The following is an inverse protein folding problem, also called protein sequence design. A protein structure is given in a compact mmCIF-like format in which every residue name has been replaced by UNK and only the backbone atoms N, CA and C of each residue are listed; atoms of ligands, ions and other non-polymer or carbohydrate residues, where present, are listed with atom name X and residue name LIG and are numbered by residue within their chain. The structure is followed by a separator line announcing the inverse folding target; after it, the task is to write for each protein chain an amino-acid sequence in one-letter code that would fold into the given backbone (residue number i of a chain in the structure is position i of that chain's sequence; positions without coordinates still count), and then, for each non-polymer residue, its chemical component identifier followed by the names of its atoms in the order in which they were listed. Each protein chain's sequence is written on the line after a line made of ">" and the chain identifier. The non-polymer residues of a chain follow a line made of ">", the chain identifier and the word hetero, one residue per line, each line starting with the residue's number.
data_IF_141886180365
#
_entry.id   IF_141886180365
#
_cell.length_a   1.000
_cell.length_b   1.000
_cell.length_c   1.000
_cell.angle_alpha   90.00
_cell.angle_beta   90.00
_cell.angle_gamma   90.00
#
_symmetry.space_group_name_H-M   'P 1'
#
loop_
_entity.id
_entity.type
_entity.pdbx_description
1 polymer ?
#
# COMPACT_ATOMS: atom_id res chain seq x y z
N UNK A 1 -18.85 18.46 1.95
CA UNK A 1 -18.44 17.24 2.33
C UNK A 1 -19.64 17.07 3.27
N UNK A 2 -21.09 16.24 3.10
CA UNK A 2 -22.46 15.64 3.50
C UNK A 2 -21.64 14.28 4.93
N UNK A 3 -20.97 13.98 5.04
CA UNK A 3 -20.69 12.84 5.72
C UNK A 3 -20.16 13.31 7.34
N UNK A 4 -20.96 12.20 8.49
CA UNK A 4 -20.81 12.45 9.61
C UNK A 4 -19.14 12.14 9.84
N UNK A 5 -18.76 13.46 10.25
CA UNK A 5 -17.56 13.43 11.81
C UNK A 5 -17.63 12.65 12.78
N UNK A 6 -16.94 11.75 12.56
CA UNK A 6 -16.66 10.85 13.60
C UNK A 6 -15.00 10.91 14.35
N UNK A 7 -15.58 10.58 16.10
CA UNK A 7 -13.85 10.76 16.47
C UNK A 7 -13.41 8.94 15.92
N UNK A 8 -12.08 8.32 16.31
CA UNK A 8 -11.64 7.41 16.17
C UNK A 8 -12.24 6.07 16.68
N UNK A 9 -12.84 6.57 18.40
CA UNK A 9 -13.38 5.53 19.02
C UNK A 9 -14.90 5.55 18.62
N UNK A 10 -15.60 6.72 18.43
CA UNK A 10 -16.95 6.38 17.52
C UNK A 10 -16.91 5.79 16.25
N UNK A 11 -15.92 5.61 15.69
CA UNK A 11 -15.81 4.93 14.52
C UNK A 11 -15.44 3.14 14.80
N UNK A 12 -14.93 3.05 15.54
CA UNK A 12 -14.29 1.80 16.53
C UNK A 12 -15.36 1.38 17.24
N UNK A 13 -16.44 1.99 17.79
CA UNK A 13 -18.04 1.58 18.10
C UNK A 13 -19.11 0.88 17.00
N UNK A 14 -18.67 1.25 16.09
CA UNK A 14 -19.86 0.78 15.29
C UNK A 14 -19.34 -0.68 14.61
N UNK A 15 -17.89 -0.73 15.30
CA UNK A 15 -17.62 -2.26 14.34
C UNK A 15 -17.75 -3.34 15.40
N UNK A 16 -18.42 -4.37 15.06
CA UNK A 16 -18.53 -5.60 16.12
C UNK A 16 -17.88 -6.84 16.41
N UNK A 17 -17.85 -7.65 17.18
CA UNK A 17 -16.99 -8.90 17.33
C UNK A 17 -17.71 -9.71 16.20
N UNK A 18 -16.77 -10.31 15.65
CA UNK A 18 -16.66 -11.01 14.21
C UNK A 18 -16.60 -10.47 13.14
N UNK A 19 -16.88 -9.30 13.02
CA UNK A 19 -16.74 -8.62 11.85
C UNK A 19 -15.75 -8.62 10.77
N UNK A 20 -16.17 -8.73 9.87
CA UNK A 20 -14.67 -8.64 8.87
C UNK A 20 -14.36 -7.72 8.37
N UNK A 21 -12.85 -6.84 8.68
CA UNK A 21 -12.50 -5.64 7.82
C UNK A 21 -11.58 -5.63 7.19
N UNK A 22 -11.20 -4.84 5.83
CA UNK A 22 -10.49 -4.51 4.90
C UNK A 22 -9.91 -3.09 5.37
N UNK A 23 -8.46 -3.10 4.96
CA UNK A 23 -8.07 -2.07 4.90
C UNK A 23 -7.25 -1.44 3.90
N UNK A 24 -7.30 -0.47 3.43
CA UNK A 24 -6.41 0.40 2.70
C UNK A 24 -4.50 0.45 2.66
N UNK A 25 -3.90 0.94 1.68
CA UNK A 25 -2.92 0.57 1.31
C UNK A 25 -1.98 -0.61 0.92
N UNK A 26 -0.56 -0.54 1.06
CA UNK A 26 0.12 -1.26 0.79
C UNK A 26 2.12 -1.02 1.41
N UNK A 27 2.34 -1.72 2.47
CA UNK A 27 3.48 -1.62 3.14
C UNK A 27 2.53 -1.03 4.18
N UNK A 28 3.40 0.55 4.86
CA UNK A 28 2.82 0.94 5.60
C UNK A 28 2.45 2.48 5.52
N UNK A 29 2.46 2.57 4.23
CA UNK A 29 2.15 3.76 2.88
C UNK A 29 0.85 3.24 2.85
N UNK A 30 -0.32 4.22 2.89
CA UNK A 30 -1.83 4.38 2.42
C UNK A 30 -2.44 3.43 3.89
N UNK A 31 -2.15 3.22 4.95
CA UNK A 31 -2.60 2.17 5.77
C UNK A 31 -3.16 3.05 6.93
N UNK A 32 -4.35 2.71 7.51
CA UNK A 32 -5.27 3.14 8.42
C UNK A 32 -4.74 3.46 9.70
N UNK A 33 -4.44 4.30 10.60
CA UNK A 33 -3.81 3.94 11.64
C UNK A 33 -4.58 4.72 13.08
N UNK A 34 -5.58 5.55 12.98
CA UNK A 34 -6.21 5.98 13.94
C UNK A 34 -7.98 5.01 14.77
N UNK A 35 -8.40 4.73 13.39
CA UNK A 35 -9.30 3.41 13.84
C UNK A 35 -8.53 2.18 14.46
N UNK A 36 -7.93 1.74 13.76
CA UNK A 36 -7.27 0.51 14.13
C UNK A 36 -6.84 0.51 15.60
N UNK A 37 -5.98 1.39 16.30
CA UNK A 37 -5.44 2.29 17.68
C UNK A 37 -6.84 2.04 18.22
N UNK A 38 -8.01 3.29 17.83
CA UNK A 38 -9.17 2.54 19.07
C UNK A 38 -9.56 1.46 19.07
N UNK A 39 -10.08 0.84 18.13
CA UNK A 39 -10.49 -0.88 17.80
C UNK A 39 -9.30 -1.74 19.11
N UNK A 40 -8.57 -1.33 19.12
CA UNK A 40 -7.95 -2.15 19.69
C UNK A 40 -7.75 -1.70 21.20
N UNK A 41 -7.67 -0.48 21.59
CA UNK A 41 -8.34 -0.08 23.02
C UNK A 41 -9.39 -0.74 23.45
N UNK A 42 -10.65 -0.28 22.62
CA UNK A 42 -11.91 -1.10 22.82
C UNK A 42 -11.81 -2.71 22.81
N UNK A 43 -11.41 -3.24 22.29
CA UNK A 43 -10.98 -4.86 22.57
C UNK A 43 -10.13 -5.26 24.04
N UNK A 44 -9.19 -4.48 24.13
CA UNK A 44 -8.79 -4.76 25.14
C UNK A 44 -9.95 -4.36 26.63
N UNK A 45 -10.81 -3.24 26.21
CA UNK A 45 -11.92 -2.93 26.99
C UNK A 45 -13.11 -4.34 27.64
N UNK A 46 -13.14 -4.30 26.27
CA UNK A 46 -14.07 -5.81 25.79
C UNK A 46 -13.84 -7.09 26.89
N UNK A 47 -12.22 -7.84 26.35
CA UNK A 47 -11.88 -8.36 27.18
C UNK A 47 -11.45 -8.15 28.87
N UNK A 48 -11.89 -7.04 29.31
CA UNK A 48 -11.23 -6.68 30.69
C UNK A 48 -12.72 -7.19 31.57
N UNK A 49 -14.21 -7.02 30.73
CA UNK A 49 -15.01 -7.20 31.13
C UNK A 49 -15.70 -8.71 30.88
N UNK A 50 -14.82 -8.95 30.46
CA UNK A 50 -14.99 -10.59 30.01
C UNK A 50 -15.72 -11.21 28.95
N UNK A 51 -15.93 -9.84 27.68
CA UNK A 51 -16.67 -10.36 26.47
C UNK A 51 -15.97 -10.49 25.36
N UNK A 52 -16.17 -11.31 24.83
CA UNK A 52 -15.14 -11.50 23.83
C UNK A 52 -15.22 -10.75 22.72
N UNK A 53 -14.10 -10.31 21.96
CA UNK A 53 -13.77 -9.10 21.00
C UNK A 53 -12.62 -9.75 19.83
N UNK A 54 -12.96 -10.20 18.50
CA UNK A 54 -12.34 -10.38 17.78
C UNK A 54 -12.78 -9.92 16.30
N UNK A 55 -12.05 -9.71 15.19
CA UNK A 55 -12.38 -9.33 14.18
C UNK A 55 -11.26 -10.01 13.02
N UNK A 56 -12.16 -10.37 11.76
CA UNK A 56 -11.58 -10.83 10.71
C UNK A 56 -10.46 -9.57 10.10
N UNK A 57 -9.41 -9.40 9.42
CA UNK A 57 -8.64 -8.75 9.31
C UNK A 57 -8.07 -8.83 7.67
N UNK A 58 -8.31 -8.52 6.35
CA UNK A 58 -7.99 -8.31 4.90
C UNK A 58 -7.08 -7.34 4.64
N UNK A 59 -5.99 -7.20 4.03
CA UNK A 59 -5.23 -5.79 3.80
C UNK A 59 -4.30 -6.05 2.68
N UNK A 60 -4.42 -7.12 2.10
CA UNK A 60 -3.18 -6.62 0.47
C UNK A 60 -2.15 -7.26 1.68
N UNK A 61 -0.91 -6.68 1.39
CA UNK A 61 0.46 -6.19 1.84
C UNK A 61 0.12 -4.69 2.82
N UNK A 62 -1.31 -4.52 2.72
CA UNK A 62 -0.89 -3.36 3.90
C UNK A 62 -1.17 -3.68 5.47
N UNK A 63 0.20 -2.97 6.13
CA UNK A 63 0.91 -3.58 7.66
C UNK A 63 1.20 -2.54 8.30
N UNK A 64 0.92 -2.31 9.52
CA UNK A 64 1.59 -1.54 10.54
C UNK A 64 1.58 -1.87 11.99
N UNK A 65 2.25 -1.02 12.96
CA UNK A 65 2.35 -1.54 14.19
C UNK A 65 0.79 -0.67 14.93
N UNK A 66 0.34 0.31 14.01
CA UNK A 66 -0.51 0.89 14.35
C UNK A 66 -1.84 0.36 14.00
N UNK A 67 -1.71 -0.73 13.11
CA UNK A 67 -2.95 -1.74 12.98
C UNK A 67 -2.38 -2.86 13.07
N UNK A 68 -1.67 -3.90 12.72
CA UNK A 68 -1.08 -5.31 13.20
C UNK A 68 -1.14 -5.66 14.66
N UNK A 69 0.23 -5.00 14.98
CA UNK A 69 0.75 -4.42 16.02
C UNK A 69 -0.36 -4.44 17.33
N UNK A 70 -1.29 -2.85 17.00
CA UNK A 70 -2.08 -2.92 18.13
C UNK A 70 -2.81 -3.83 17.86
N UNK A 71 -3.42 -4.66 16.79
CA UNK A 71 -4.54 -5.20 17.51
C UNK A 71 -4.55 -6.87 17.62
N UNK A 72 -2.78 -7.11 17.56
CA UNK A 72 -2.30 -8.66 18.05
C UNK A 72 -1.88 -8.32 19.54
N UNK A 73 -1.63 -7.28 20.01
CA UNK A 73 -1.67 -7.16 21.48
C UNK A 73 -2.82 -7.44 22.55
N UNK A 74 -3.80 -6.31 21.87
CA UNK A 74 -5.01 -6.50 21.88
C UNK A 74 -6.32 -7.76 22.04
N UNK A 75 -5.21 -8.85 21.57
CA UNK A 75 -6.25 -10.28 20.93
C UNK A 75 -7.05 -9.97 20.45
N UNK A 76 -7.37 -9.14 19.79
CA UNK A 76 -8.38 -8.72 18.57
C UNK A 76 -8.68 -9.64 17.75
N UNK A 77 -7.99 -10.01 16.74
CA UNK A 77 -7.68 -10.91 15.58
C UNK A 77 -8.29 -11.92 15.71
N UNK A 78 -9.06 -12.78 14.86
CA UNK A 78 -9.67 -13.89 14.65
C UNK A 78 -8.91 -14.33 13.33
N UNK A 79 -8.59 -13.52 12.08
CA UNK A 79 -8.40 -14.37 10.51
C UNK A 79 -7.47 -13.16 10.45
N UNK A 80 -6.26 -13.36 10.07
CA UNK A 80 -5.51 -12.71 9.11
C UNK A 80 -4.61 -12.93 7.67
N UNK A 81 -4.94 -12.06 6.84
CA UNK A 81 -4.57 -12.70 5.19
C UNK A 81 -4.48 -11.25 4.31
N UNK A 82 -3.41 -10.82 3.85
CA UNK A 82 -2.40 -12.60 3.07
C UNK A 82 -1.39 -12.66 3.77
N UNK A 83 -0.86 -11.16 4.17
CA UNK A 83 0.80 -10.65 4.65
C UNK A 83 0.60 -10.10 6.18
N UNK A 84 1.93 -10.10 6.88
CA UNK A 84 1.80 -9.42 7.68
C UNK A 84 3.44 -9.05 7.91
N UNK A 85 3.78 -7.88 8.93
CA UNK A 85 5.12 -8.08 9.06
C UNK A 85 5.26 -7.63 10.22
N UNK A 86 4.62 -7.32 11.07
CA UNK A 86 4.81 -6.69 12.29
C UNK A 86 5.33 -8.08 13.47
N UNK A 87 6.50 -7.74 14.46
CA UNK A 87 6.60 -8.93 15.41
C UNK A 87 5.71 -9.79 16.31
N UNK A 88 5.08 -8.54 16.73
CA UNK A 88 3.68 -9.03 17.58
C UNK A 88 2.12 -10.02 16.68
N UNK A 89 2.26 -9.36 15.75
CA UNK A 89 1.10 -10.17 14.50
C UNK A 89 1.79 -11.59 14.34
N UNK A 90 3.10 -11.83 14.08
CA UNK A 90 4.02 -12.97 14.04
C UNK A 90 3.85 -13.81 15.41
N UNK A 91 4.33 -13.23 16.23
CA UNK A 91 4.08 -13.66 17.88
C UNK A 91 2.83 -14.59 17.69
N UNK A 92 1.63 -13.39 17.77
CA UNK A 92 0.43 -14.34 17.58
C UNK A 92 -0.01 -15.22 16.92
N UNK A 93 0.37 -15.37 15.93
CA UNK A 93 0.22 -16.76 14.52
C UNK A 93 1.04 -17.72 15.23
N UNK A 94 2.35 -17.74 15.59
CA UNK A 94 3.14 -18.56 15.95
C UNK A 94 2.59 -19.36 17.59
N UNK A 95 1.51 -18.62 17.81
CA UNK A 95 1.36 -18.92 19.11
C UNK A 95 -0.25 -19.84 19.02
N UNK A 96 -0.89 -19.92 17.53
CA UNK A 96 -2.34 -20.14 17.27
C UNK A 96 -3.28 -19.34 17.46
N UNK A 97 -2.88 -18.03 18.00
CA UNK A 97 -3.73 -17.34 18.56
C UNK A 97 -4.57 -16.84 17.61
N UNK A 98 -4.06 -16.54 16.37
CA UNK A 98 -4.65 -16.39 14.80
C UNK A 98 -4.67 -17.34 13.62
N UNK A 99 -5.76 -17.21 13.29
CA UNK A 99 -6.12 -17.99 12.06
C UNK A 99 -5.00 -17.34 10.77
N UNK A 100 -4.33 -17.87 10.58
CA UNK A 100 -3.54 -16.76 9.38
C UNK A 100 -3.14 -17.68 8.25
N UNK A 101 -3.43 -17.34 6.86
CA UNK A 101 -3.10 -17.88 5.80
C UNK A 101 -2.43 -17.04 4.67
N UNK A 102 -1.44 -17.01 4.16
CA UNK A 102 -0.88 -16.30 3.02
C UNK A 102 -0.82 -16.78 1.28
N UNK A 103 -1.40 -15.57 0.37
CA UNK A 103 -1.70 -16.34 -0.81
C UNK A 103 -1.07 -15.53 -1.43
N UNK A 104 -0.64 -15.30 -2.94
CA UNK A 104 -0.38 -14.36 -3.78
C UNK A 104 -0.93 -13.27 -3.70
N UNK A 105 -0.47 -11.90 -3.33
CA UNK A 105 -1.14 -10.86 -3.48
C UNK A 105 -2.24 -10.27 -4.72
N UNK A 106 -1.72 -10.95 -5.67
CA UNK A 106 -2.20 -10.43 -7.26
C UNK A 106 -3.96 -11.12 -6.73
N UNK A 107 -3.81 -12.33 -6.53
CA UNK A 107 -5.39 -13.52 -5.85
C UNK A 107 -5.72 -12.55 -5.16
N UNK A 108 -5.58 -11.71 -4.57
CA UNK A 108 -6.35 -11.42 -2.88
C UNK A 108 -7.54 -10.83 -3.94
N UNK A 109 -7.66 -9.80 -4.47
CA UNK A 109 -8.87 -8.84 -5.44
C UNK A 109 -9.88 -10.24 -6.27
N UNK A 110 -9.42 -10.62 -6.74
CA UNK A 110 -10.05 -12.18 -7.29
C UNK A 110 -10.88 -13.02 -6.29
N UNK A 111 -10.01 -13.50 -5.02
CA UNK A 111 -10.68 -14.00 -4.29
C UNK A 111 -11.68 -13.24 -3.13
N UNK A 112 -11.31 -11.95 -2.98
CA UNK A 112 -12.58 -10.82 -2.49
C UNK A 112 -13.74 -10.85 -3.74
N UNK A 113 -13.48 -11.02 -5.19
CA UNK A 113 -14.41 -10.34 -5.93
C UNK A 113 -15.17 -11.72 -6.17
N UNK A 114 -14.97 -12.81 -6.15
CA UNK A 114 -15.52 -14.03 -6.25
C UNK A 114 -16.33 -14.47 -4.72
N UNK A 115 -16.00 -13.73 -3.70
CA UNK A 115 -16.64 -14.25 -2.29
C UNK A 115 -16.26 -15.45 -1.73
N UNK A 116 -14.75 -15.84 -1.84
CA UNK A 116 -14.08 -17.02 -1.34
C UNK A 116 -13.49 -16.96 -0.05
N UNK A 117 -13.85 -15.64 0.41
CA UNK A 117 -13.15 -15.30 1.57
C UNK A 117 -14.06 -14.59 2.66
N UNK A 118 -15.54 -14.72 1.65
CA UNK A 118 -16.66 -14.59 2.90
C UNK A 118 -17.02 -12.44 2.38
N UNK A 119 -17.88 -12.32 3.45
CA UNK A 119 -18.44 -11.06 2.84
C UNK A 119 -17.31 -10.45 3.67
N UNK A 120 -17.35 -8.45 3.31
CA UNK A 120 -16.73 -7.50 4.35
C UNK A 120 -17.34 -6.56 4.59
N UNK A 121 -17.53 -6.60 6.38
CA UNK A 121 -18.41 -5.59 6.60
C UNK A 121 -17.76 -3.92 6.94
N UNK A 122 -16.74 -3.52 6.92
CA UNK A 122 -16.42 -2.17 7.05
C UNK A 122 -14.44 -2.38 6.04
N UNK A 123 -14.57 -1.42 5.26
CA UNK A 123 -13.57 -1.14 4.64
C UNK A 123 -12.66 0.47 5.28
N UNK A 124 -11.84 0.04 5.97
CA UNK A 124 -11.19 1.62 6.40
C UNK A 124 -10.09 1.91 5.64
N UNK A 125 -10.46 2.97 5.00
CA UNK A 125 -9.48 3.91 4.10
C UNK A 125 -9.13 5.12 4.38
N UNK A 126 -7.71 5.20 4.21
CA UNK A 126 -6.88 6.50 4.36
C UNK A 126 -7.12 7.24 2.90
N UNK A 127 -7.49 8.66 2.93
CA UNK A 127 -7.57 9.41 2.00
C UNK A 127 -7.19 10.59 2.24
N UNK A 128 -6.94 11.41 1.45
CA UNK A 128 -6.70 13.18 2.00
C UNK A 128 -8.09 13.82 1.12
N UNK A 129 -9.22 13.39 0.81
CA UNK A 129 -9.68 13.92 0.57
C UNK A 129 -11.03 12.93 -0.38
N UNK A 130 -12.48 13.39 -0.05
CA UNK A 130 -13.73 12.73 -0.53
C UNK A 130 -14.43 13.60 -1.00
N UNK A 131 -15.47 13.36 -2.11
CA UNK A 131 -16.45 14.28 -2.73
C UNK A 131 -17.83 13.15 -1.94
N UNK A 132 -18.65 14.58 -2.41
CA UNK A 132 -20.30 14.01 -1.61
C UNK A 132 -20.67 13.07 -2.94
N UNK A 133 -20.07 12.92 -4.13
CA UNK A 133 -20.54 11.80 -5.19
C UNK A 133 -19.66 11.09 -5.05
N UNK A 134 -18.39 10.48 -3.44
CA UNK A 134 -18.27 9.36 -3.61
C UNK A 134 -16.82 8.91 -4.11
N UNK A 135 -16.22 10.22 -4.99
CA UNK A 135 -14.58 10.16 -5.14
C UNK A 135 -13.98 9.99 -3.94
N UNK A 136 -12.67 9.93 -4.43
CA UNK A 136 -11.48 9.46 -2.81
C UNK A 136 -10.53 9.08 -3.56
N UNK A 137 -9.61 10.58 -3.17
CA UNK A 137 -8.35 10.49 -3.28
C UNK A 137 -7.64 10.46 -2.39
N UNK A 138 -6.72 8.91 -2.96
CA UNK A 138 -5.89 8.08 -2.05
C UNK A 138 -4.86 8.99 -1.40
N UNK A 139 -3.92 8.28 -0.48
CA UNK A 139 -2.80 8.74 -0.07
C UNK A 139 -1.64 7.98 -0.89
N UNK A 140 -0.60 7.41 -0.13
CA UNK A 140 0.84 7.62 -0.55
C UNK A 140 0.43 5.87 -1.35
N UNK A 141 -0.37 5.07 -0.80
CA UNK A 141 -0.88 3.30 -1.42
C UNK A 141 -2.16 3.39 -1.63
N UNK A 142 -1.96 2.13 -2.46
CA UNK A 142 -3.28 1.31 -3.32
C UNK A 142 -3.95 0.21 -3.02
N UNK A 143 -2.45 -0.56 -3.19
CA UNK A 143 -2.75 -2.18 -2.87
C UNK A 143 -4.06 -2.68 -3.70
N UNK A 144 -5.15 -3.07 -2.99
CA UNK A 144 -6.56 -3.91 -2.81
C UNK A 144 -7.74 -3.04 -2.46
N UNK A 145 -7.37 -1.80 -2.55
CA UNK A 145 -8.31 -0.71 -1.91
C UNK A 145 -9.90 -0.48 -2.47
N UNK A 146 -9.20 -1.21 -3.81
CA UNK A 146 -10.57 -0.99 -5.12
C UNK A 146 -11.68 -2.09 -5.11
N UNK A 147 -11.11 -3.18 -4.83
CA UNK A 147 -11.72 -4.63 -4.66
C UNK A 147 -12.63 -4.41 -2.92
N UNK A 148 -11.89 -3.70 -2.07
CA UNK A 148 -12.52 -4.06 -0.87
C UNK A 148 -13.82 -2.93 -0.80
N UNK A 149 -13.22 -2.04 -1.31
CA UNK A 149 -14.34 -0.40 -1.04
C UNK A 149 -15.45 -1.18 -1.72
N UNK A 150 -14.83 -1.70 -3.42
CA UNK A 150 -16.14 -2.47 -4.04
C UNK A 150 -17.19 -3.60 -3.12
N UNK A 151 -16.82 -4.03 -2.49
CA UNK A 151 -17.28 -5.44 -2.08
C UNK A 151 -17.85 -5.05 -0.36
N UNK A 152 -17.45 -4.39 0.14
CA UNK A 152 -17.49 -3.59 1.34
C UNK A 152 -18.80 -3.33 1.56
N UNK A 153 -19.49 -3.58 2.78
CA UNK A 153 -20.81 -2.92 2.95
C UNK A 153 -20.89 -1.60 3.88
N UNK A 154 -19.63 -1.01 4.10
CA UNK A 154 -19.52 -0.28 4.94
C UNK A 154 -18.36 0.66 4.85
N UNK A 155 -18.20 1.66 4.47
CA UNK A 155 -17.11 2.41 4.34
C UNK A 155 -16.12 3.46 5.41
N UNK A 156 -15.44 4.09 6.05
CA UNK A 156 -14.91 4.55 7.29
C UNK A 156 -13.62 5.25 6.04
N UNK A 157 -13.36 6.65 6.51
CA UNK A 157 -12.11 7.32 5.71
C UNK A 157 -11.43 7.97 7.05
N UNK A 158 -10.59 7.14 7.18
CA UNK A 158 -9.46 8.34 8.08
C UNK A 158 -8.66 9.39 6.89
N UNK A 159 -9.44 10.74 6.92
CA UNK A 159 -8.81 12.24 6.58
C UNK A 159 -7.71 12.71 6.69
N UNK A 160 -6.19 12.25 5.92
CA UNK A 160 -5.47 12.62 6.49
C UNK A 160 -4.90 13.99 5.95
N UNK A 161 -4.88 14.78 6.83
CA UNK A 161 -4.72 16.44 6.45
C UNK A 161 -3.21 16.76 6.07
N UNK A 162 -1.99 15.79 6.48
CA UNK A 162 -0.92 15.76 5.87
C UNK A 162 -0.43 16.27 4.65
N UNK A 163 -1.07 15.15 4.05
CA UNK A 163 -1.30 15.33 2.50
C UNK A 163 -1.54 15.86 1.74
N UNK A 164 -0.99 16.78 0.96
CA UNK A 164 -1.55 18.17 -0.33
C UNK A 164 -2.68 17.27 -1.13
N UNK A 165 -3.97 18.00 -1.25
CA UNK A 165 -4.85 17.19 -2.08
C UNK A 165 -4.21 17.42 -3.83
N UNK A 166 -3.27 17.84 -3.81
CA UNK A 166 -2.93 18.02 -5.52
C UNK A 166 -1.90 16.87 -5.40
N UNK A 167 -1.79 15.72 -4.87
CA UNK A 167 -1.49 14.30 -4.74
C UNK A 167 -2.60 13.93 -5.53
N UNK A 168 -3.49 14.20 -6.38
CA UNK A 168 -4.37 14.11 -7.30
C UNK A 168 -3.78 13.87 -8.33
N UNK A 169 -3.95 12.69 -9.11
CA UNK A 169 -3.57 12.14 -10.37
C UNK A 169 -2.21 11.61 -10.45
N UNK A 170 -1.30 11.44 -9.46
CA UNK A 170 -0.62 10.76 -9.02
C UNK A 170 -0.79 8.78 -9.29
N UNK A 171 -2.48 8.55 -8.76
CA UNK A 171 -3.40 7.33 -9.15
C UNK A 171 -3.45 7.09 -10.24
N UNK A 172 -3.95 5.48 -10.52
CA UNK A 172 -4.44 4.90 -11.89
C UNK A 172 -4.90 3.98 -11.60
N UNK A 173 -6.25 3.85 -11.04
CA UNK A 173 -6.74 3.25 -9.88
C UNK A 173 -8.14 2.57 -10.84
N UNK A 174 -7.94 1.27 -11.17
CA UNK A 174 -8.95 -0.10 -11.91
C UNK A 174 -9.48 -1.09 -10.97
N UNK A 175 -10.03 -1.76 -11.65
CA UNK A 175 -11.21 -3.21 -10.98
C UNK A 175 -10.86 -3.92 -12.35
N UNK A 176 -10.67 -4.97 -12.63
CA UNK A 176 -10.92 -6.28 -13.21
C UNK A 176 -12.22 -6.93 -13.32
N UNK A 177 -12.63 -6.64 -14.58
CA UNK A 177 -14.06 -7.30 -14.59
C UNK A 177 -14.09 -9.20 -14.11
N UNK A 178 -15.56 -9.30 -13.78
CA UNK A 178 -15.77 -10.70 -13.63
C UNK A 178 -15.47 -11.23 -14.64
N UNK A 179 -15.24 -12.23 -15.28
CA UNK A 179 -15.05 -13.78 -15.60
C UNK A 179 -16.84 -13.69 -16.73
N UNK A 180 -17.42 -13.79 -17.68
CA UNK A 180 -16.55 -13.85 -19.24
C UNK A 180 -16.03 -12.42 -19.41
N UNK A 181 -15.97 -11.50 -18.74
CA UNK A 181 -16.41 -10.20 -19.09
C UNK A 181 -14.40 -10.00 -19.13
N UNK A 182 -13.85 -10.51 -18.57
CA UNK A 182 -12.46 -9.87 -18.12
C UNK A 182 -11.30 -9.89 -19.69
N UNK A 183 -11.02 -9.12 -19.35
CA UNK A 183 -9.70 -8.55 -20.80
C UNK A 183 -8.67 -8.17 -20.23
N UNK A 184 -7.64 -8.47 -21.55
CA UNK A 184 -6.25 -8.30 -20.45
C UNK A 184 -5.94 -6.36 -20.11
N UNK A 185 -4.89 -6.95 -19.40
CA UNK A 185 -4.70 -5.22 -18.44
C UNK A 185 -3.92 -4.65 -19.56
N UNK A 186 -4.35 -3.72 -20.44
CA UNK A 186 -3.72 -2.62 -21.45
C UNK A 186 -2.74 -1.65 -20.87
N UNK A 187 -1.99 -2.52 -20.37
CA UNK A 187 -0.55 -1.49 -19.57
C UNK A 187 0.68 -2.73 -20.87
N UNK A 188 1.37 -1.95 -21.51
CA UNK A 188 2.25 -2.07 -22.82
C UNK A 188 3.56 -1.43 -22.05
N UNK A 189 3.44 -0.08 -21.60
CA UNK A 189 4.57 0.72 -20.94
C UNK A 189 4.20 1.04 -19.71
N UNK A 190 5.05 1.09 -18.60
CA UNK A 190 5.01 1.44 -16.82
C UNK A 190 4.28 3.01 -17.14
N UNK A 191 4.42 3.57 -18.05
CA UNK A 191 3.89 5.26 -17.96
C UNK A 191 2.07 5.03 -18.56
N UNK A 192 1.75 3.80 -19.07
CA UNK A 192 0.27 4.01 -19.57
C UNK A 192 -0.53 4.01 -18.04
N UNK A 193 -2.01 5.00 -18.60
CA UNK A 193 -3.04 4.57 -17.69
C UNK A 193 -4.13 4.10 -18.02
N UNK A 194 -4.70 3.28 -17.65
CA UNK A 194 -5.98 2.40 -18.39
C UNK A 194 -7.15 2.63 -16.43
N UNK A 195 -6.69 3.43 -15.77
CA UNK A 195 -7.81 3.55 -14.55
C UNK A 195 -8.27 4.93 -14.34
N UNK A 196 -8.61 5.87 -13.11
CA UNK A 196 -9.39 6.68 -13.18
C UNK A 196 -8.27 7.23 -11.66
N UNK A 197 -8.05 8.78 -11.99
CA UNK A 197 -6.90 9.22 -10.86
C UNK A 197 -7.68 9.55 -8.88
N UNK A 198 -9.02 9.01 -9.01
CA UNK A 198 -9.46 8.23 -7.56
C UNK A 198 -10.39 7.34 -7.71
N UNK A 199 -10.37 7.09 -7.01
CA UNK A 199 -11.37 5.49 -6.08
C UNK A 199 -12.33 5.93 -5.73
N UNK A 200 -13.48 5.64 -7.16
CA UNK A 200 -15.09 5.85 -7.32
C UNK A 200 -16.06 4.73 -6.03
N UNK A 201 -16.61 5.10 -5.19
CA UNK A 201 -17.36 4.35 -4.04
C UNK A 201 -18.67 5.11 -4.61
N UNK A 202 -19.89 3.69 -3.86
CA UNK A 202 -21.06 4.13 -4.10
C UNK A 202 -20.78 5.22 -2.55
N UNK A 203 -21.40 6.46 -2.54
CA UNK A 203 -21.32 7.37 -1.41
C UNK A 203 -22.39 7.23 0.00
N UNK A 204 -23.50 6.20 -0.36
CA UNK A 204 -24.52 5.68 0.28
C UNK A 204 -23.61 4.75 1.25
N UNK A 205 -22.21 4.27 1.13
CA UNK A 205 -21.79 3.34 1.75
C UNK A 205 -20.50 4.17 2.64
N UNK A 206 -20.26 5.26 2.48
CA UNK A 206 -19.57 6.27 3.37
C UNK A 206 -20.23 6.35 5.16
N UNK A 207 -20.05 5.67 6.04
CA UNK A 207 -20.69 5.95 7.40
C UNK A 207 -20.11 6.63 8.28
N UNK A 208 -19.13 7.44 7.58
CA UNK A 208 -18.45 8.50 8.80
C UNK A 208 -16.86 8.40 7.99
N UNK A 209 -16.33 9.58 8.31
CA UNK A 209 -15.02 10.40 8.07
C UNK A 209 -14.57 10.79 9.32
N UNK A 210 -13.34 10.40 9.71
CA UNK A 210 -12.02 10.56 11.12
C UNK A 210 -11.18 11.36 10.50
N UNK A 211 -11.22 12.54 10.83
CA UNK A 211 -10.07 13.73 10.79
C UNK A 211 -8.58 12.80 11.46
N UNK A 212 -7.37 13.16 10.66
CA UNK A 212 -6.31 12.56 11.22
C UNK A 212 -5.00 13.15 10.65
N UNK A 213 -4.04 13.15 11.29
CA UNK A 213 -2.95 14.21 10.69
C UNK A 213 -1.56 13.25 11.44
N UNK A 214 -0.93 12.34 10.33
CA UNK A 214 0.44 11.43 10.75
C UNK A 214 0.94 11.29 9.40
N UNK A 215 2.23 10.57 9.88
CA UNK A 215 3.46 10.09 8.67
C UNK A 215 3.56 8.66 9.00
N UNK A 216 3.69 8.06 7.84
CA UNK A 216 4.13 6.54 7.96
C UNK A 216 5.00 5.86 9.00
N UNK A 217 5.52 6.81 9.21
CA UNK A 217 6.64 6.48 10.32
C UNK A 217 7.64 5.50 9.54
N UNK A 218 7.99 5.23 8.45
CA UNK A 218 9.07 4.50 7.30
C UNK A 218 10.47 4.55 8.27
N UNK A 219 11.67 3.66 8.47
CA UNK A 219 11.97 4.06 8.79
C UNK A 219 13.28 4.12 7.41
N UNK A 220 14.34 5.24 7.62
CA UNK A 220 14.97 4.96 6.73
C UNK A 220 16.04 3.51 6.39
N UNK A 221 15.96 3.13 5.53
CA UNK A 221 16.99 1.90 4.91
C UNK A 221 18.58 2.31 5.48
N UNK A 222 19.11 1.45 6.32
CA UNK A 222 20.44 1.15 7.07
C UNK A 222 21.29 1.67 5.54
N UNK A 223 22.16 2.71 5.72
CA UNK A 223 23.22 2.70 4.81
C UNK A 223 24.25 1.42 4.01
N UNK A 224 24.24 1.52 2.66
CA UNK A 224 25.02 0.59 1.89
C UNK A 224 26.67 0.50 2.75
N UNK A 225 26.55 -0.94 3.00
CA UNK A 225 27.99 -1.11 3.84
C UNK A 225 28.75 -1.81 3.12
N UNK A 226 30.12 -2.52 3.10
CA UNK A 226 31.47 -2.52 1.76
C UNK A 226 30.36 -3.87 1.38
N UNK A 227 29.75 -5.14 1.95
CA UNK A 227 29.55 -6.17 1.51
C UNK A 227 28.30 -5.93 0.62
N UNK A 228 27.62 -4.96 0.79
CA UNK A 228 26.03 -4.73 0.17
C UNK A 228 26.86 -4.01 -0.96
N UNK A 229 27.58 -3.04 -0.58
CA UNK A 229 27.97 -2.40 -2.21
C UNK A 229 28.42 -3.01 -3.22
N UNK A 230 29.50 -4.35 -3.21
CA UNK A 230 29.87 -5.30 -3.31
C UNK A 230 29.06 -6.02 -4.17
N UNK A 231 27.62 -6.58 -3.70
CA UNK A 231 26.64 -7.21 -4.05
C UNK A 231 26.32 -6.23 -5.46
N UNK A 232 25.85 -5.07 -5.04
CA UNK A 232 25.15 -4.27 -5.65
C UNK A 232 26.03 -3.88 -7.54
N UNK A 233 27.68 -3.87 -6.94
CA UNK A 233 28.60 -3.89 -7.93
C UNK A 233 28.21 -5.23 -9.14
N UNK A 234 28.44 -6.15 -8.30
CA UNK A 234 28.50 -7.43 -9.37
C UNK A 234 27.38 -7.52 -10.18
N UNK A 235 25.73 -6.80 -9.46
CA UNK A 235 24.86 -7.26 -10.49
C UNK A 235 24.77 -5.91 -11.72
N UNK A 236 25.55 -4.93 -11.50
CA UNK A 236 25.33 -3.85 -12.30
C UNK A 236 26.41 -4.43 -12.96
N UNK A 237 27.47 -4.91 -13.16
CA UNK A 237 28.69 -5.97 -13.97
C UNK A 237 27.85 -6.69 -14.99
N UNK A 238 27.33 -7.29 -14.39
CA UNK A 238 26.36 -8.29 -15.05
C UNK A 238 25.45 -7.92 -15.62
N UNK A 239 25.02 -7.21 -15.36
CA UNK A 239 23.27 -6.18 -16.05
C UNK A 239 24.38 -5.31 -17.29
N UNK A 240 25.49 -4.98 -17.31
CA UNK A 240 26.59 -4.36 -18.15
C UNK A 240 27.38 -5.41 -19.17
N UNK A 241 27.49 -6.83 -19.05
CA UNK A 241 27.31 -7.50 -19.97
C UNK A 241 26.57 -8.05 -20.69
N UNK A 242 25.44 -8.09 -19.61
CA UNK A 242 24.23 -8.83 -20.67
C UNK A 242 24.09 -7.98 -21.67
N UNK A 243 23.99 -6.49 -21.61
CA UNK A 243 23.66 -5.38 -22.64
C UNK A 243 24.79 -5.61 -23.24
N UNK A 244 26.51 -5.49 -23.17
CA UNK A 244 26.84 -5.45 -24.15
C UNK A 244 26.83 -7.22 -25.52
N UNK A 245 26.08 -7.78 -24.65
CA UNK A 245 26.43 -9.05 -25.13
C UNK A 245 25.31 -9.36 -26.30
N UNK A 246 23.65 -8.24 -26.21
CA UNK A 246 23.17 -8.11 -26.99
C UNK A 246 21.72 -9.29 -25.92
N UNK A 247 21.86 -9.56 -24.98
CA UNK A 247 20.78 -10.47 -24.67
C UNK A 247 20.07 -9.42 -23.65
N UNK A 248 20.33 -8.13 -23.22
CA UNK A 248 18.47 -7.19 -22.73
C UNK A 248 19.29 -6.04 -23.82
N UNK A 249 17.92 -5.76 -23.98
CA UNK A 249 17.72 -4.88 -25.26
C UNK A 249 18.46 -4.14 -24.61
N UNK A 250 18.53 -2.76 -25.79
CA UNK A 250 19.57 -1.62 -25.33
C UNK A 250 18.41 -0.30 -24.78
N UNK A 251 17.61 -0.29 -25.46
CA UNK A 251 16.95 0.06 -24.27
C UNK A 251 16.21 0.29 -22.95
N UNK A 252 17.05 -0.95 -22.22
CA UNK A 252 16.87 -1.71 -20.69
C UNK A 252 15.47 -2.16 -20.84
N UNK A 253 15.38 -2.86 -20.05
CA UNK A 253 13.74 -3.12 -19.56
C UNK A 253 13.50 -2.51 -18.29
N UNK A 254 11.94 -2.79 -18.00
CA UNK A 254 11.58 -2.02 -16.63
C UNK A 254 12.22 -3.09 -15.53
N UNK A 255 12.99 -2.30 -14.70
CA UNK A 255 13.46 -3.40 -13.41
C UNK A 255 11.85 -3.11 -12.54
N UNK A 256 11.93 -4.26 -11.53
CA UNK A 256 11.59 -4.71 -10.16
C UNK A 256 12.36 -4.73 -8.94
N UNK A 257 12.02 -3.80 -8.16
CA UNK A 257 13.02 -4.01 -6.77
C UNK A 257 12.52 -4.29 -5.99
N UNK A 258 13.18 -5.33 -4.78
CA UNK A 258 12.01 -5.60 -3.79
C UNK A 258 12.45 -4.52 -2.23
N UNK A 259 12.09 -5.19 -1.36
CA UNK A 259 12.40 -4.02 -0.61
C UNK A 259 13.67 -4.77 0.49
N UNK A 260 14.80 -4.01 1.25
CA UNK A 260 15.92 -4.05 1.76
C UNK A 260 16.92 -3.98 1.40
N UNK A 261 17.85 -3.59 2.10
CA UNK A 261 19.52 -3.40 1.83
C UNK A 261 19.95 -3.94 0.87
N UNK A 262 20.10 -5.05 0.26
CA UNK A 262 20.49 -5.52 -0.94
C UNK A 262 20.12 -5.12 -2.01
N UNK A 263 18.80 -4.69 -1.71
CA UNK A 263 17.95 -3.86 -3.25
C UNK A 263 18.27 -2.46 -3.15
N UNK A 264 18.20 -1.82 -2.26
CA UNK A 264 18.51 -0.65 -1.97
C UNK A 264 20.03 -0.39 -2.64
N UNK A 265 21.54 -1.28 -2.47
CA UNK A 265 22.32 -0.95 -2.61
C UNK A 265 22.53 -0.99 -4.45
N UNK A 266 22.13 -2.19 -4.72
CA UNK A 266 21.86 -2.37 -6.06
C UNK A 266 20.89 -1.55 -7.17
N UNK A 267 20.16 -0.51 -6.71
CA UNK A 267 19.48 0.43 -6.95
C UNK A 267 20.53 1.94 -7.16
N UNK A 268 21.00 2.04 -6.07
CA UNK A 268 22.23 2.98 -5.88
C UNK A 268 23.81 2.94 -6.76
N UNK A 269 24.12 1.16 -7.15
CA UNK A 269 24.92 0.78 -7.63
C UNK A 269 24.86 1.13 -9.45
N UNK A 270 23.25 1.42 -9.59
CA UNK A 270 22.68 1.66 -11.33
C UNK A 270 22.81 2.95 -11.27
N UNK A 271 22.55 4.03 -9.94
CA UNK A 271 22.60 5.49 -10.54
C UNK A 271 24.46 5.86 -10.81
N UNK A 272 25.40 5.17 -10.32
CA UNK A 272 26.12 5.31 -10.50
C UNK A 272 26.90 4.67 -11.73
N UNK A 273 26.56 4.00 -12.63
CA UNK A 273 26.72 3.16 -13.60
C UNK A 273 26.46 4.13 -14.79
N UNK A 274 27.67 4.84 -15.30
CA UNK A 274 26.92 5.43 -16.67
C UNK A 274 26.87 4.52 -18.56
N UNK A 275 27.00 3.37 -18.07
CA UNK A 275 27.05 2.27 -18.72
C UNK A 275 25.72 1.65 -19.15
N UNK A 276 24.99 1.84 -18.18
CA UNK A 276 23.27 1.54 -17.74
C UNK A 276 22.38 2.69 -18.44
N UNK A 277 21.77 2.58 -19.42
CA UNK A 277 20.59 3.81 -19.91
C UNK A 277 19.80 4.28 -18.64
N UNK A 278 19.36 4.99 -19.41
CA UNK A 278 17.90 5.75 -18.45
C UNK A 278 17.00 4.39 -18.47
N UNK A 279 16.23 4.01 -17.97
CA UNK A 279 15.62 2.89 -17.64
C UNK A 279 13.89 3.30 -16.74
N UNK A 280 12.92 2.55 -17.28
CA UNK A 280 11.65 2.61 -15.95
C UNK A 280 11.66 1.46 -15.55
N UNK A 281 10.69 1.63 -14.56
CA UNK A 281 9.85 0.86 -13.36
C UNK A 281 8.69 0.61 -13.21
N UNK A 282 8.95 -1.34 -13.24
CA UNK A 282 7.57 -1.71 -12.74
C UNK A 282 7.40 -2.36 -11.70
N UNK A 283 7.43 -1.55 -10.45
CA UNK A 283 7.57 -2.30 -9.41
C UNK A 283 6.65 -2.18 -8.45
N UNK A 284 6.79 -3.13 -7.14
CA UNK A 284 5.89 -3.17 -6.36
C UNK A 284 5.63 -2.30 -5.61
N UNK A 285 6.69 -1.83 -4.51
CA UNK A 285 7.47 -0.78 -3.64
C UNK A 285 8.15 0.48 -4.49
N UNK A 286 7.81 1.47 -4.11
CA UNK A 286 8.65 2.50 -4.51
C UNK A 286 9.47 3.05 -3.49
N UNK A 287 10.78 3.53 -3.20
CA UNK A 287 11.59 3.82 -1.99
C UNK A 287 12.27 4.69 -2.35
N UNK A 288 12.85 5.09 -1.13
CA UNK A 288 13.94 6.61 -1.01
C UNK A 288 15.20 6.32 -2.86
N UNK A 289 15.38 5.22 -2.51
CA UNK A 289 16.34 5.05 -3.72
C UNK A 289 15.83 4.78 -5.16
N UNK A 290 14.80 4.86 -5.24
CA UNK A 290 13.54 5.51 -6.73
C UNK A 290 13.75 6.32 -7.01
N UNK A 291 13.56 7.11 -5.55
CA UNK A 291 13.54 8.93 -5.92
C UNK A 291 14.55 9.82 -6.31
N UNK A 292 15.67 8.67 -5.98
CA UNK A 292 16.94 9.56 -5.84
C UNK A 292 17.25 9.22 -7.05
N UNK A 293 17.02 7.68 -7.98
CA UNK A 293 17.06 7.68 -9.49
C UNK A 293 16.55 8.55 -10.56
N UNK A 294 15.29 8.85 -9.80
CA UNK A 294 14.40 9.82 -10.91
C UNK A 294 14.96 11.26 -10.63
N UNK A 295 15.53 11.67 -9.78
CA UNK A 295 16.13 12.95 -9.39
C UNK A 295 17.33 12.64 -10.44
N UNK A 296 18.37 11.78 -10.67
CA UNK A 296 19.36 11.61 -11.44
C UNK A 296 18.94 11.56 -12.79
N UNK A 297 18.15 11.05 -13.50
CA UNK A 297 17.57 10.84 -14.66
C UNK A 297 17.88 9.45 -15.30
N UNK A 298 17.95 8.99 -14.12
CA UNK A 298 18.56 6.99 -14.36
C UNK A 298 17.05 6.39 -14.72
N UNK A 299 16.10 6.56 -13.62
CA UNK A 299 14.82 6.37 -13.54
C UNK A 299 14.09 7.26 -14.40
N UNK A 300 13.25 6.90 -15.88
CA UNK A 300 12.30 7.73 -16.22
C UNK A 300 10.69 7.81 -16.20
N UNK A 301 10.80 7.01 -15.84
CA UNK A 301 9.41 6.32 -14.96
C UNK A 301 9.33 5.63 -14.15
N UNK A 302 8.37 5.70 -13.08
CA UNK A 302 7.97 4.33 -12.06
C UNK A 302 6.50 4.25 -12.14
N UNK A 303 6.39 2.90 -11.98
CA UNK A 303 4.63 2.54 -11.78
C UNK A 303 5.34 1.59 -10.09
N UNK A 304 3.77 1.66 -9.36
CA UNK A 304 4.25 1.03 -8.56
C UNK A 304 2.93 1.08 -7.43
N UNK A 305 2.94 0.14 -6.74
CA UNK A 305 1.36 0.23 -5.62
C UNK A 305 1.48 0.85 -4.43
N UNK A 306 2.74 1.92 -4.22
CA UNK A 306 2.83 2.61 -2.68
C UNK A 306 4.42 3.54 -2.89
N UNK A 307 4.02 4.57 -2.47
CA UNK A 307 5.51 5.12 -1.83
C UNK A 307 5.46 4.88 -0.21
N UNK A 308 6.44 3.71 -0.37
CA UNK A 308 7.00 3.03 0.84
C UNK A 308 7.97 4.54 1.04
N UNK A 309 8.05 5.25 1.19
CA UNK A 309 9.27 6.59 1.78
C UNK A 309 9.27 6.25 3.48
N UNK A 310 10.87 7.25 3.67
CA UNK A 310 11.11 7.85 5.18
C UNK A 310 10.21 9.33 4.92
N UNK A 311 10.18 10.11 6.19
CA UNK A 311 8.92 10.86 5.90
C UNK A 311 10.01 12.14 5.13
N UNK A 312 11.24 12.10 5.65
CA UNK A 312 11.64 13.31 4.92
C UNK A 312 11.91 13.27 3.25
N UNK A 313 11.73 11.91 2.57
CA UNK A 313 11.60 11.84 1.01
C UNK A 313 10.27 11.70 0.60
N UNK A 314 9.10 11.46 1.76
CA UNK A 314 7.58 12.34 1.57
C UNK A 314 7.44 13.51 1.83
N UNK A 315 8.47 14.41 2.68
CA UNK A 315 8.15 15.98 2.34
C UNK A 315 8.85 16.30 1.04
N UNK A 316 10.00 15.80 0.74
CA UNK A 316 10.61 16.01 -1.08
C UNK A 316 9.54 15.88 -2.17
N UNK A 317 8.96 14.40 -2.21
CA UNK A 317 8.07 14.03 -2.71
C UNK A 317 6.70 15.02 -3.10
N UNK A 318 6.21 15.48 -2.18
CA UNK A 318 5.00 16.18 -1.70
C UNK A 318 5.20 17.60 -1.93
N UNK A 319 6.07 18.04 -1.81
CA UNK A 319 6.40 19.47 -2.05
C UNK A 319 7.19 20.11 -3.31
N UNK A 320 7.08 18.82 -4.38
CA UNK A 320 7.20 18.78 -5.65
C UNK A 320 6.43 18.28 -6.79
N UNK A 321 5.23 17.67 -6.29
CA UNK A 321 4.33 16.98 -6.98
C UNK A 321 3.82 17.27 -8.49
N UNK A 322 4.50 18.04 -9.25
CA UNK A 322 4.16 18.34 -10.27
C UNK A 322 5.64 17.69 -11.04
N UNK A 323 6.24 17.68 -10.65
CA UNK A 323 7.68 17.15 -11.45
C UNK A 323 7.18 15.70 -10.96
N UNK A 324 7.01 14.91 -9.81
CA UNK A 324 7.30 13.13 -9.36
C UNK A 324 5.58 12.74 -10.25
N UNK A 325 4.52 13.45 -10.48
CA UNK A 325 2.97 12.98 -11.41
C UNK A 325 3.76 12.94 -12.48
N UNK A 326 5.04 13.36 -13.38
CA UNK A 326 5.02 12.57 -14.75
C UNK A 326 6.15 11.78 -14.61
N UNK A 327 6.57 10.83 -13.47
CA UNK A 327 7.66 10.11 -13.29
C UNK A 327 6.99 8.92 -12.27
N UNK A 328 6.11 9.32 -11.70
CA UNK A 328 5.35 7.95 -11.08
C UNK A 328 4.13 7.88 -11.14
N UNK A 329 3.55 6.89 -11.52
CA UNK A 329 1.96 6.36 -11.08
C UNK A 329 2.00 5.24 -10.38
N UNK A 330 0.77 5.26 -9.06
CA UNK A 330 0.50 4.42 -7.91
C UNK A 330 -0.90 3.57 -8.49
N UNK A 331 -0.74 2.45 -8.25
CA UNK A 331 -2.10 1.08 -9.44
C UNK A 331 -2.34 0.47 -8.07
N UNK A 332 -3.47 -0.68 -8.01
CA UNK A 332 -3.41 -1.62 -7.74
C UNK A 332 -2.81 -3.12 -7.71
N UNK A 333 -2.39 -3.73 -7.12
CA UNK A 333 -1.78 -4.81 -6.79
C UNK A 333 -1.93 -6.15 -7.44
N UNK A 334 -2.97 -5.89 -8.37
CA UNK A 334 -3.77 -6.83 -9.43
C UNK A 334 -3.36 -6.97 -10.75
#
# INVERSE_FOLDING_TARGET
>A
MNYKILTAEEAASLIQNGDTLSFSGFTAAGTPRVVPTALAARAKEEHAEGRPFKVSVFTGASTSVALDGALAEAKAVDRRAPFQSTPEMRAAINRGEVNYFDMHLSMLSQYVQYGFLGEIDYCIIEAVEVTDDGHITLCGGVGNVAMFAAKAKHIIIELNSLFPKDILGLHDITTLAMPPHRREIAIYDPSDRIGQPTLQVDPAKIIGVVPCCYHYGVRPFVPVDETTARIGRNVVDFLVAELKAGRIPAEFLPLQSGVGNIANAVLQALTDAPEIPPFKMYTEVLQDSVVDLIDAGKCTFASSSSLTLSDGYYDKVISNLDFYKHHIVLRPCE
#
